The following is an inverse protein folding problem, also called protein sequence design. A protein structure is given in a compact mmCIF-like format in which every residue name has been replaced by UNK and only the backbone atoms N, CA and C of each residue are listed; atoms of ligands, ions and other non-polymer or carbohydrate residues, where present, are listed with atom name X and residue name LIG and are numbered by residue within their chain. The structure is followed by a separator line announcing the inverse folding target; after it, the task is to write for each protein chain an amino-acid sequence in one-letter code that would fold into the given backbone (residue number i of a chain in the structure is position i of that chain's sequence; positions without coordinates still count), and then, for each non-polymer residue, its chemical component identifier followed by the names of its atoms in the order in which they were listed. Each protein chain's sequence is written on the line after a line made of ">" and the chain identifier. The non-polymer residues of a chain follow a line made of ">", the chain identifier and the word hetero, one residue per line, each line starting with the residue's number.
data_IF_510500750762
#
_entry.id   IF_510500750762
#
_cell.length_a   1.000
_cell.length_b   1.000
_cell.length_c   1.000
_cell.angle_alpha   90.00
_cell.angle_beta   90.00
_cell.angle_gamma   90.00
#
_symmetry.space_group_name_H-M   'P 1'
#
loop_
_entity.id
_entity.type
_entity.pdbx_description
1 polymer ?
#
# COMPACT_ATOMS: atom_id res chain seq x y z
N UNK A 1 -16.74 -10.98 7.94
CA UNK A 1 -15.83 -9.73 8.70
C UNK A 1 -13.93 -10.34 8.17
N UNK A 2 -13.39 -9.88 7.70
CA UNK A 2 -11.98 -9.77 7.42
C UNK A 2 -11.43 -10.18 8.09
N UNK A 3 -10.44 -11.04 8.10
CA UNK A 3 -9.58 -11.70 8.79
C UNK A 3 -8.13 -11.34 8.51
N UNK A 4 -7.39 -11.27 7.32
CA UNK A 4 -5.93 -10.24 6.48
C UNK A 4 -6.44 -9.30 5.29
N UNK A 5 -6.02 -8.80 5.47
CA UNK A 5 -6.05 -7.56 4.60
C UNK A 5 -4.72 -6.86 4.23
N UNK A 6 -4.68 -6.61 2.39
CA UNK A 6 -3.57 -6.52 2.23
C UNK A 6 -3.63 -4.76 1.73
N UNK A 7 -2.55 -4.68 2.11
CA UNK A 7 -2.31 -2.56 1.74
C UNK A 7 -1.41 -2.61 0.93
N UNK A 8 -1.88 -2.36 -0.18
CA UNK A 8 -0.42 -1.59 -1.45
C UNK A 8 -0.03 -0.34 -0.55
N UNK A 9 0.92 0.03 -0.81
CA UNK A 9 1.26 1.35 0.15
C UNK A 9 2.47 1.98 -1.17
N UNK A 10 2.65 2.94 -1.06
CA UNK A 10 2.92 3.71 -2.51
C UNK A 10 4.54 4.51 -2.22
N UNK A 11 5.32 4.45 -1.03
CA UNK A 11 5.85 5.66 -0.37
C UNK A 11 5.57 6.94 -0.62
N UNK A 12 4.29 7.81 -0.49
CA UNK A 12 3.65 8.87 -0.93
C UNK A 12 2.76 9.42 0.47
N UNK A 13 2.52 10.41 0.92
CA UNK A 13 1.57 10.81 1.87
C UNK A 13 0.11 10.31 1.66
N UNK A 14 -0.43 10.11 0.79
CA UNK A 14 -1.24 9.21 0.38
C UNK A 14 -1.56 8.07 1.26
N UNK A 15 -0.36 6.83 1.69
CA UNK A 15 -0.39 5.92 2.42
C UNK A 15 -1.18 6.53 3.82
N UNK A 16 -0.47 7.63 4.51
CA UNK A 16 -1.38 8.22 5.88
C UNK A 16 -3.24 7.57 5.71
N UNK A 17 -3.77 8.33 4.68
CA UNK A 17 -5.24 8.08 4.71
C UNK A 17 -5.57 6.52 4.84
N UNK A 18 -4.84 5.53 3.64
CA UNK A 18 -5.20 4.21 3.77
C UNK A 18 -5.17 3.59 5.24
N UNK A 19 -3.94 3.88 5.50
CA UNK A 19 -3.45 3.65 6.95
C UNK A 19 -4.82 3.80 7.87
N UNK A 20 -4.93 4.99 8.04
CA UNK A 20 -5.81 5.27 9.12
C UNK A 20 -7.29 4.67 9.13
N UNK A 21 -7.89 4.48 7.89
CA UNK A 21 -8.76 3.49 7.27
C UNK A 21 -8.96 2.23 7.78
N UNK A 22 -7.80 1.88 6.83
CA UNK A 22 -7.39 0.34 7.71
C UNK A 22 -7.18 -0.24 8.99
N UNK A 23 -6.73 0.73 9.92
CA UNK A 23 -6.45 0.63 11.27
C UNK A 23 -8.20 0.75 11.76
N UNK A 24 -8.82 1.30 11.21
CA UNK A 24 -10.34 1.55 11.75
C UNK A 24 -11.14 0.13 11.34
N UNK A 25 -10.88 -0.48 9.78
CA UNK A 25 -11.71 -1.51 9.72
C UNK A 25 -11.26 -2.65 10.85
N UNK A 26 -9.71 -2.79 10.49
CA UNK A 26 -9.14 -3.84 11.35
C UNK A 26 -9.01 -3.97 12.27
N UNK A 27 -10.01 -3.47 13.38
CA UNK A 27 -10.18 -3.04 14.88
C UNK A 27 -11.52 -3.55 14.70
N UNK A 28 -12.63 -3.22 13.55
CA UNK A 28 -13.72 -3.40 14.03
C UNK A 28 -14.10 -5.29 13.54
N UNK A 29 -12.71 -5.66 12.75
CA UNK A 29 -12.96 -6.78 12.28
C UNK A 29 -11.91 -7.86 13.26
N UNK A 30 -11.99 -7.72 14.55
CA UNK A 30 -11.34 -8.57 15.52
C UNK A 30 -9.92 -8.46 15.48
N UNK A 31 -9.49 -7.41 15.11
CA UNK A 31 -7.63 -7.04 14.95
C UNK A 31 -7.40 -8.02 13.61
N UNK A 32 -7.63 -7.66 13.05
CA UNK A 32 -7.30 -8.49 11.52
C UNK A 32 -5.83 -8.22 11.22
N UNK A 33 -5.21 -8.93 10.70
CA UNK A 33 -4.09 -8.95 10.06
C UNK A 33 -3.40 -8.54 9.28
N UNK A 34 -2.41 -7.36 9.12
CA UNK A 34 -2.31 -6.92 8.06
C UNK A 34 -0.96 -6.75 7.39
N UNK A 35 -1.42 -6.70 6.03
CA UNK A 35 0.02 -7.34 4.74
C UNK A 35 0.17 -5.70 4.56
N UNK A 36 1.40 -5.50 4.08
CA UNK A 36 1.58 -4.05 3.83
C UNK A 36 2.90 -4.46 2.17
N UNK A 37 2.35 -4.09 1.45
CA UNK A 37 3.19 -4.61 -0.08
C UNK A 37 3.30 -2.87 -0.84
N UNK A 38 4.77 -2.87 -0.88
CA UNK A 38 5.20 -1.82 -1.88
C UNK A 38 5.77 -2.37 -3.01
N UNK A 39 5.34 -2.70 -4.54
CA UNK A 39 5.60 -2.84 -5.52
C UNK A 39 6.72 -1.74 -6.20
N UNK A 40 7.80 -1.95 -6.31
CA UNK A 40 8.98 -1.09 -7.10
C UNK A 40 9.24 -1.41 -8.62
N UNK A 41 8.87 -0.25 -9.11
CA UNK A 41 8.94 -0.57 -10.76
C UNK A 41 9.65 -1.04 -10.98
N UNK A 42 8.76 -2.12 -12.21
CA UNK A 42 9.26 -2.90 -12.97
C UNK A 42 10.52 -2.21 -13.96
N UNK A 43 10.37 -1.10 -14.20
CA UNK A 43 11.64 -0.85 -15.06
C UNK A 43 13.01 -0.79 -14.20
N UNK A 44 12.70 -0.65 -12.80
CA UNK A 44 14.40 -0.68 -12.09
C UNK A 44 14.16 -1.91 -11.88
N UNK A 45 13.52 -2.96 -11.63
CA UNK A 45 13.96 -4.73 -11.63
C UNK A 45 14.62 -4.82 -12.81
N UNK A 46 14.12 -4.86 -14.29
CA UNK A 46 15.16 -4.75 -15.64
C UNK A 46 15.59 -4.37 -15.76
N UNK A 47 16.57 -3.39 -15.09
CA UNK A 47 17.95 -2.47 -15.18
C UNK A 47 18.90 -2.75 -14.22
N UNK A 48 18.82 -3.66 -13.20
CA UNK A 48 19.39 -3.45 -11.99
C UNK A 48 21.32 -3.96 -12.31
N UNK A 49 21.67 -4.49 -13.25
CA UNK A 49 22.60 -4.41 -14.11
C UNK A 49 23.62 -3.01 -13.73
N UNK A 50 22.49 -2.02 -14.57
CA UNK A 50 23.23 -0.75 -14.69
C UNK A 50 22.91 0.67 -13.86
N UNK A 51 22.28 -0.05 -12.65
CA UNK A 51 21.59 0.83 -11.45
C UNK A 51 22.14 0.87 -10.21
N UNK A 52 23.09 -0.23 -10.21
CA UNK A 52 23.49 -1.29 -8.79
C UNK A 52 23.10 -0.40 -7.80
N UNK A 53 24.03 0.84 -7.78
CA UNK A 53 23.96 1.66 -6.39
C UNK A 53 22.61 2.26 -6.21
N UNK A 54 22.21 2.91 -7.07
CA UNK A 54 20.97 3.63 -6.68
C UNK A 54 19.43 3.05 -6.32
N UNK A 55 19.48 1.68 -6.88
CA UNK A 55 18.55 0.89 -7.06
C UNK A 55 18.28 -0.04 -5.35
N UNK A 56 19.64 -0.27 -4.61
CA UNK A 56 20.09 -0.81 -4.07
C UNK A 56 19.56 0.66 -2.71
N UNK A 57 19.69 1.55 -3.10
CA UNK A 57 19.34 2.97 -1.65
C UNK A 57 17.96 2.80 -1.78
N UNK A 58 17.49 3.46 -2.82
CA UNK A 58 15.94 3.27 -3.09
C UNK A 58 15.37 2.10 -2.74
N UNK A 59 15.69 0.67 -2.73
CA UNK A 59 15.23 -0.64 -2.22
C UNK A 59 15.44 -0.18 -0.83
N UNK A 60 16.38 -0.32 -0.16
CA UNK A 60 16.33 0.40 1.18
C UNK A 60 15.70 0.97 2.10
N UNK A 61 15.38 2.02 1.29
CA UNK A 61 14.62 3.04 1.58
C UNK A 61 13.28 2.98 1.86
N UNK A 62 12.55 2.25 0.45
CA UNK A 62 11.16 1.77 0.32
C UNK A 62 11.15 0.46 1.51
N UNK A 63 12.49 -0.95 1.49
CA UNK A 63 12.23 -1.37 2.93
C UNK A 63 11.80 -0.57 4.13
N UNK A 64 12.89 0.10 4.93
CA UNK A 64 12.90 1.28 6.23
C UNK A 64 11.34 1.43 6.01
N UNK A 65 10.99 1.98 4.95
CA UNK A 65 9.35 2.88 5.21
C UNK A 65 8.35 1.91 5.46
N UNK A 66 8.28 0.45 4.85
CA UNK A 66 7.07 -0.53 5.08
C UNK A 66 7.42 -1.15 6.41
N UNK A 67 8.67 -1.08 6.54
CA UNK A 67 8.98 -1.70 7.93
C UNK A 67 8.67 -1.02 8.60
N UNK A 68 8.79 0.35 9.16
CA UNK A 68 8.34 1.35 10.26
C UNK A 68 7.21 1.57 10.41
N UNK A 69 6.20 1.34 9.03
CA UNK A 69 4.55 1.25 9.43
C UNK A 69 4.49 0.28 9.56
N UNK A 70 4.91 -1.29 9.74
CA UNK A 70 4.88 -2.46 10.51
C UNK A 70 4.93 -2.54 11.83
N UNK A 71 5.81 -1.62 11.87
CA UNK A 71 6.30 -1.43 13.12
C UNK A 71 4.98 -0.80 13.82
N UNK A 72 4.58 0.38 13.47
CA UNK A 72 3.54 1.16 14.31
C UNK A 72 2.72 0.28 14.08
N UNK A 73 2.18 0.10 13.37
CA UNK A 73 0.85 -1.41 13.41
C UNK A 73 0.97 -1.96 14.68
N UNK A 74 2.40 -2.74 14.72
CA UNK A 74 2.46 -3.56 16.10
C UNK A 74 2.20 -3.37 17.09
N UNK A 75 3.04 -1.62 17.07
CA UNK A 75 2.41 -0.93 18.24
C UNK A 75 0.91 -0.44 19.08
N UNK A 76 -0.01 -0.26 18.01
CA UNK A 76 -0.99 0.07 17.88
C UNK A 76 -1.86 -1.47 18.04
N UNK A 77 -1.02 -3.04 18.10
CA UNK A 77 -1.67 -4.13 18.51
C UNK A 77 -2.25 -4.83 17.54
N UNK A 78 -1.59 -4.31 16.45
CA UNK A 78 -2.11 -5.44 14.92
C UNK A 78 -0.72 -6.30 14.84
N UNK A 79 -1.36 -7.64 13.97
CA UNK A 79 -0.09 -8.45 13.44
C UNK A 79 0.00 -7.34 12.22
N UNK A 80 1.46 -7.11 11.69
CA UNK A 80 1.69 -6.69 10.59
C UNK A 80 2.51 -7.54 10.08
N UNK A 81 2.55 -7.33 8.48
CA UNK A 81 4.31 -7.92 7.80
C UNK A 81 4.45 -6.92 6.68
N UNK A 82 5.51 -6.47 6.18
CA UNK A 82 5.83 -6.02 5.37
C UNK A 82 6.69 -6.64 4.14
N UNK A 83 6.09 -6.44 2.66
CA UNK A 83 6.69 -7.27 1.76
C UNK A 83 7.08 -6.29 0.68
N UNK A 84 8.34 -6.32 0.35
CA UNK A 84 8.68 -5.53 -0.85
C UNK A 84 8.55 -6.33 -2.06
N UNK A 85 8.07 -6.01 -2.97
CA UNK A 85 8.10 -6.59 -4.58
C UNK A 85 8.90 -5.86 -5.53
N UNK A 86 8.90 -6.53 -6.45
CA UNK A 86 9.27 -5.97 -8.08
C UNK A 86 8.35 -6.24 -8.95
N UNK A 87 8.33 -5.26 -10.03
CA UNK A 87 7.32 -6.04 -11.38
C UNK A 87 6.42 -5.32 -11.83
N UNK A 88 5.43 -5.57 -11.99
CA UNK A 88 4.13 -4.99 -12.98
C UNK A 88 2.91 -5.27 -11.50
N UNK A 89 2.32 -3.69 -11.04
CA UNK A 89 2.12 -3.62 -9.35
C UNK A 89 0.46 -4.37 -9.50
N UNK A 90 -0.13 -4.48 -10.88
CA UNK A 90 -1.34 -4.99 -10.54
C UNK A 90 -1.26 -6.81 -10.21
N UNK A 91 -0.58 -7.08 -11.06
CA UNK A 91 -0.01 -8.30 -10.69
C UNK A 91 0.52 -8.78 -9.88
N UNK A 92 1.76 -8.14 -9.62
CA UNK A 92 2.24 -8.61 -8.34
C UNK A 92 1.44 -8.33 -6.97
N UNK A 93 0.95 -7.11 -6.49
CA UNK A 93 -0.65 -7.10 -5.38
C UNK A 93 -1.47 -8.12 -5.94
N UNK A 94 -2.33 -8.67 -6.92
CA UNK A 94 -2.88 -9.75 -7.13
C UNK A 94 -2.26 -11.30 -6.61
N UNK A 95 -1.50 -11.47 -6.99
CA UNK A 95 0.04 -12.46 -6.50
C UNK A 95 -0.22 -12.53 -5.02
N UNK A 96 0.44 -11.58 -4.51
CA UNK A 96 0.68 -11.62 -3.35
C UNK A 96 -0.83 -11.86 -2.38
N UNK A 97 -1.79 -11.25 -2.59
CA UNK A 97 -3.18 -11.25 -2.04
C UNK A 97 -3.27 -13.03 -2.18
N UNK A 98 -2.90 -13.30 -2.84
CA UNK A 98 -3.82 -14.95 -2.99
C UNK A 98 -2.28 -16.43 -1.88
N UNK A 99 -0.84 -15.32 -1.98
CA UNK A 99 0.24 -16.26 -1.57
C UNK A 99 -0.22 -16.10 0.16
N UNK A 100 -0.81 -14.94 0.38
CA UNK A 100 -0.70 -14.49 1.83
C UNK A 100 -1.85 -14.88 2.42
N UNK A 101 -2.64 -15.08 1.63
CA UNK A 101 -4.11 -15.35 2.15
C UNK A 101 -4.69 -14.61 2.58
N UNK A 102 -4.67 -13.47 1.78
CA UNK A 102 -5.56 -12.20 2.10
C UNK A 102 -7.04 -12.13 1.86
N UNK A 103 -8.00 -11.37 2.28
CA UNK A 103 -9.39 -11.68 1.84
C UNK A 103 -9.92 -10.58 1.54
N UNK A 104 -9.28 -9.44 1.51
CA UNK A 104 -9.21 -8.21 1.58
C UNK A 104 -8.13 -7.44 1.37
N UNK A 105 -8.34 -6.60 -0.14
CA UNK A 105 -6.86 -5.73 -0.69
C UNK A 105 -7.97 -4.01 -0.31
N UNK A 106 -6.97 -3.31 0.44
CA UNK A 106 -7.81 -2.14 0.35
C UNK A 106 -6.36 -0.90 -0.07
N UNK A 107 -6.67 0.10 -0.77
CA UNK A 107 -5.74 0.30 -1.61
C UNK A 107 -6.46 2.17 -1.83
N UNK A 108 -5.33 3.20 -2.11
CA UNK A 108 -6.21 4.66 -2.11
C UNK A 108 -5.73 4.67 -3.71
N UNK A 109 -6.90 5.30 -3.81
CA UNK A 109 -7.05 5.94 -5.61
C UNK A 109 -7.08 7.25 -5.60
N UNK A 110 -5.72 8.04 -6.20
CA UNK A 110 -5.55 9.48 -6.51
C UNK A 110 -6.75 10.06 -6.84
N UNK A 111 -7.02 11.73 -6.62
CA UNK A 111 -8.00 12.29 -7.23
C UNK A 111 -7.84 12.81 -8.31
N UNK A 112 -6.76 13.34 -8.49
CA UNK A 112 -6.31 14.11 -9.89
C UNK A 112 -4.54 14.26 -9.72
N UNK A 113 -3.81 14.63 -10.86
CA UNK A 113 -2.63 14.96 -11.10
C UNK A 113 -1.71 14.19 -11.63
N UNK A 114 -1.81 14.49 -12.67
CA UNK A 114 -0.45 13.97 -13.55
C UNK A 114 -0.32 12.66 -14.05
N UNK A 115 0.60 12.41 -14.60
CA UNK A 115 0.97 11.05 -15.44
C UNK A 115 0.70 10.03 -14.48
N UNK A 116 1.53 10.11 -13.28
CA UNK A 116 1.28 9.10 -12.21
C UNK A 116 -0.18 8.50 -11.87
N UNK A 117 -0.89 9.58 -11.76
CA UNK A 117 -2.67 9.42 -11.38
C UNK A 117 -3.41 8.07 -12.42
N UNK A 118 -3.06 8.44 -13.51
CA UNK A 118 -3.36 8.00 -14.91
C UNK A 118 -2.80 6.43 -14.76
N UNK A 119 -1.54 6.12 -14.56
CA UNK A 119 -0.73 5.29 -14.01
C UNK A 119 -1.52 4.20 -12.73
N UNK A 120 -2.43 4.90 -11.58
CA UNK A 120 -2.37 4.39 -10.56
C UNK A 120 -4.09 3.95 -10.95
N UNK A 121 -4.82 5.51 -11.19
CA UNK A 121 -6.31 4.96 -11.47
C UNK A 121 -6.26 3.18 -12.70
N UNK A 122 -4.50 3.04 -13.73
CA UNK A 122 -4.56 1.81 -14.40
C UNK A 122 -4.34 0.54 -13.62
N UNK A 123 -3.68 0.95 -12.52
CA UNK A 123 -3.09 -0.27 -11.42
C UNK A 123 -4.86 -0.72 -11.19
N UNK A 124 -5.54 0.06 -9.92
CA UNK A 124 -6.63 -0.43 -9.52
C UNK A 124 -7.59 -0.71 -10.89
N UNK A 125 -7.49 -0.54 -11.74
CA UNK A 125 -8.48 -1.03 -12.94
C UNK A 125 -8.00 -2.28 -13.45
N UNK A 126 -7.05 -2.50 -13.53
CA UNK A 126 -5.86 -4.06 -14.17
C UNK A 126 -6.66 -4.91 -12.75
N UNK A 127 -6.43 -4.52 -11.67
CA UNK A 127 -6.39 -5.21 -10.05
C UNK A 127 -7.68 -5.62 -10.29
N UNK A 128 -8.96 -5.05 -10.25
CA UNK A 128 -10.43 -5.43 -10.73
C UNK A 128 -10.56 -6.47 -11.66
N UNK A 129 -9.60 -6.55 -12.73
CA UNK A 129 -10.19 -7.53 -13.72
C UNK A 129 -9.61 -9.07 -13.13
N UNK A 130 -8.36 -8.77 -12.54
CA UNK A 130 -7.07 -10.19 -12.55
C UNK A 130 -7.33 -10.79 -10.66
N UNK A 131 -8.01 -10.01 -9.93
CA UNK A 131 -8.38 -10.63 -8.55
C UNK A 131 -9.68 -10.92 -8.50
N UNK A 132 -10.33 -12.20 -7.74
CA UNK A 132 -11.10 -12.39 -7.18
C UNK A 132 -11.17 -12.27 -5.76
N UNK A 133 -10.53 -11.54 -5.05
CA UNK A 133 -10.10 -10.28 -3.95
C UNK A 133 -11.16 -9.34 -3.97
N UNK A 134 -12.10 -9.25 -2.74
CA UNK A 134 -12.52 -8.00 -2.91
C UNK A 134 -11.54 -7.06 -2.78
N UNK A 135 -11.86 -5.43 -3.24
CA UNK A 135 -10.94 -4.55 -3.24
C UNK A 135 -11.87 -3.38 -2.92
N UNK A 136 -11.29 -2.59 -1.74
CA UNK A 136 -11.55 -1.50 -1.46
C UNK A 136 -10.74 -0.51 -1.80
N UNK A 137 -11.12 0.74 -2.08
CA UNK A 137 -10.58 1.74 -2.95
C UNK A 137 -11.12 2.82 -2.27
N UNK A 138 -9.76 3.12 -1.56
CA UNK A 138 -9.97 4.99 -0.65
C UNK A 138 -9.71 6.29 -1.38
N UNK A 139 -10.52 6.93 -1.91
CA UNK A 139 -10.08 8.06 -2.45
C UNK A 139 -9.47 9.29 -1.60
N UNK A 140 -8.22 9.51 -1.88
CA UNK A 140 -7.06 10.16 -1.04
C UNK A 140 -6.89 11.94 -2.58
N UNK A 141 -7.00 12.98 -1.72
CA UNK A 141 -6.95 13.93 -2.55
C UNK A 141 -6.00 14.73 -1.76
N UNK A 142 -5.06 15.63 -2.27
CA UNK A 142 -4.09 16.64 -1.18
C UNK A 142 -5.07 17.58 -0.70
N UNK A 143 -6.40 17.52 -0.74
CA UNK A 143 -7.24 18.54 0.13
C UNK A 143 -7.50 17.71 1.74
N UNK A 144 -7.24 16.22 1.60
CA UNK A 144 -7.78 15.76 2.58
C UNK A 144 -6.51 15.22 3.56
N UNK A 145 -5.19 15.60 3.50
CA UNK A 145 -4.56 15.56 4.29
C UNK A 145 -4.65 16.27 5.27
N UNK A 146 -5.09 15.84 6.63
CA UNK A 146 -5.87 16.23 7.95
C UNK A 146 -5.29 17.74 7.52
N UNK A 147 -5.98 19.07 8.06
CA UNK A 147 -5.00 19.98 8.77
C UNK A 147 -4.46 19.49 9.80
N UNK A 148 -3.70 19.50 10.22
CA UNK A 148 -3.21 19.25 11.86
C UNK A 148 -4.16 20.01 12.37
N UNK A 149 -4.59 18.88 13.87
CA UNK A 149 -5.47 19.63 14.75
C UNK A 149 -4.98 21.21 14.70
N UNK A 150 -5.58 22.03 14.60
CA UNK A 150 -5.71 23.50 15.52
C UNK A 150 -6.07 22.86 16.56
N UNK A 151 -5.45 22.86 17.33
CA UNK A 151 -5.80 22.92 18.94
C UNK A 151 -6.26 23.62 19.02
N UNK A 152 -7.76 24.00 19.78
CA UNK A 152 -8.13 25.09 19.93
C UNK A 152 -8.05 25.47 21.36
N UNK A 153 -7.56 26.82 21.04
CA UNK A 153 -6.63 27.64 22.44
C UNK A 153 -8.20 27.88 23.74
#
# INVERSE_FOLDING_TARGET
>A
MYERILVPVEHTPYDDVILAHVRKLASTCNNASIVLIHVADGWAARNINALNLRESEEMKSDREYIEAIADSLEKDGFEAEAILAGGDPAKEIAACAVRENCDLIAMTTHGHHGISDVIRGSVASELRHITMVPVLMVRASPRTTPASPTVPS
#
